data_IF_164446985554
#
_entry.id   IF_164446985554
#
_cell.length_a   1.000
_cell.length_b   1.000
_cell.length_c   1.000
_cell.angle_alpha   90.00
_cell.angle_beta   90.00
_cell.angle_gamma   90.00
#
_symmetry.space_group_name_H-M   'P 1'
#
loop_
_entity.id
_entity.type
_entity.pdbx_description
1 polymer ?
#
# COMPACT_ATOMS: atom_id res chain seq x y z
N UNK A 1 4.01 4.16 -33.03
CA UNK A 1 3.66 4.11 -31.91
C UNK A 1 3.41 2.73 -31.17
N UNK A 2 4.15 2.22 -30.42
CA UNK A 2 4.08 1.13 -30.11
C UNK A 2 3.07 0.79 -28.63
N UNK A 3 2.17 -0.31 -29.50
CA UNK A 3 1.20 -0.33 -28.42
C UNK A 3 1.18 -1.17 -27.29
N UNK A 4 2.44 -1.34 -26.63
CA UNK A 4 3.06 -2.65 -25.29
C UNK A 4 3.61 -1.77 -23.87
N UNK A 5 2.39 -0.56 -24.04
CA UNK A 5 3.23 -0.28 -22.60
C UNK A 5 2.03 0.27 -21.27
N UNK A 6 0.43 0.18 -21.64
CA UNK A 6 -0.83 0.67 -21.28
C UNK A 6 -1.42 -0.86 -20.08
N UNK A 7 -0.82 -2.17 -20.54
CA UNK A 7 -1.37 -3.16 -19.23
C UNK A 7 -0.74 -3.65 -18.29
N UNK A 8 0.28 -2.66 -17.92
CA UNK A 8 1.39 -3.08 -16.58
C UNK A 8 -0.09 -3.05 -15.10
N UNK A 9 -0.56 -4.06 -14.85
CA UNK A 9 -1.44 -4.26 -13.35
C UNK A 9 -0.67 -3.66 -12.18
N UNK A 10 0.86 -3.38 -12.49
CA UNK A 10 1.38 -2.62 -11.20
C UNK A 10 2.27 -1.61 -11.67
N UNK A 11 1.56 -1.74 -12.43
CA UNK A 11 1.87 0.37 -12.97
C UNK A 11 1.89 1.08 -11.89
N UNK A 12 2.52 2.21 -11.23
CA UNK A 12 2.30 3.02 -10.12
C UNK A 12 1.24 3.97 -10.69
N UNK A 13 1.32 4.70 -11.86
CA UNK A 13 -0.08 5.55 -12.38
C UNK A 13 -1.08 4.31 -12.93
N UNK A 14 -2.13 4.56 -12.86
CA UNK A 14 -3.27 3.76 -13.09
C UNK A 14 -4.42 4.42 -12.81
N UNK A 15 -5.65 4.77 -13.99
CA UNK A 15 -6.79 5.10 -13.81
C UNK A 15 -8.10 3.74 -13.43
N UNK A 16 -8.63 3.89 -13.00
CA UNK A 16 -10.13 2.67 -12.43
C UNK A 16 -11.04 3.64 -12.81
N UNK A 17 -11.76 2.84 -13.39
CA UNK A 17 -13.32 3.44 -14.50
C UNK A 17 -14.12 2.13 -13.28
N UNK A 18 -15.18 2.57 -12.12
CA UNK A 18 -15.76 1.88 -11.26
C UNK A 18 -16.93 2.46 -11.09
N UNK A 19 -18.32 1.58 -10.92
CA UNK A 19 -19.45 2.21 -10.53
C UNK A 19 -19.34 1.66 -9.07
N UNK A 20 -19.83 2.70 -7.90
CA UNK A 20 -19.56 2.80 -7.03
C UNK A 20 -20.44 1.84 -6.59
N UNK A 21 -20.76 1.33 -5.66
CA UNK A 21 -21.81 0.93 -4.71
C UNK A 21 -22.74 1.34 -4.14
N UNK A 22 -24.13 1.61 -4.71
CA UNK A 22 -25.38 2.51 -4.21
C UNK A 22 -25.33 2.81 -2.60
N UNK A 23 -25.03 1.45 -1.79
CA UNK A 23 -25.25 1.75 -0.38
C UNK A 23 -24.11 3.22 -0.03
N UNK A 24 -22.91 2.68 -0.80
CA UNK A 24 -21.87 3.54 -0.23
C UNK A 24 -21.61 4.61 -0.61
N UNK A 25 -22.89 5.30 -1.79
CA UNK A 25 -23.06 6.28 -2.18
C UNK A 25 -23.86 7.17 -1.36
N UNK A 26 -24.92 6.49 -0.78
CA UNK A 26 -25.95 6.96 0.03
C UNK A 26 -25.17 7.08 1.03
N UNK A 27 -24.08 6.32 1.59
CA UNK A 27 -23.55 6.75 3.30
C UNK A 27 -22.56 7.86 3.10
N UNK A 28 -21.82 7.99 1.95
CA UNK A 28 -21.05 9.35 1.61
C UNK A 28 -21.60 10.53 1.47
N UNK A 29 -23.04 10.53 0.90
CA UNK A 29 -23.64 11.62 0.05
C UNK A 29 -24.35 12.26 1.73
N UNK A 30 -25.20 10.95 2.64
CA UNK A 30 -25.76 11.23 3.82
C UNK A 30 -24.18 12.66 4.74
N UNK A 31 -22.98 11.52 4.77
CA UNK A 31 -22.03 11.95 6.04
C UNK A 31 -21.15 13.37 4.87
N UNK A 32 -21.81 13.88 3.90
CA UNK A 32 -21.19 14.92 3.23
C UNK A 32 -19.43 14.60 2.96
N UNK A 33 -19.61 13.27 2.78
CA UNK A 33 -18.09 12.64 2.49
C UNK A 33 -17.59 12.48 1.12
N UNK A 34 -16.53 12.78 0.53
CA UNK A 34 -16.33 12.58 -0.81
C UNK A 34 -15.56 10.92 -1.14
N UNK A 35 -16.04 10.21 -1.84
CA UNK A 35 -16.03 8.65 -2.24
C UNK A 35 -14.73 8.85 -2.66
N UNK A 36 -14.17 9.10 -3.21
CA UNK A 36 -12.76 9.09 -3.69
C UNK A 36 -11.35 9.48 -2.75
N UNK A 37 -12.31 10.48 -1.51
CA UNK A 37 -11.45 10.55 -0.70
C UNK A 37 -11.10 9.36 0.53
N UNK A 38 -12.32 8.62 0.86
CA UNK A 38 -12.79 7.35 1.27
C UNK A 38 -11.74 6.49 0.74
N UNK A 39 -11.70 5.94 -0.93
CA UNK A 39 -10.70 5.23 -1.25
C UNK A 39 -9.44 5.67 -0.87
N UNK A 40 -8.84 6.90 -1.49
CA UNK A 40 -7.45 7.59 -1.39
C UNK A 40 -7.01 7.12 0.13
N UNK A 41 -7.52 7.49 1.04
CA UNK A 41 -7.54 7.54 2.48
C UNK A 41 -7.17 5.75 3.00
N UNK A 42 -8.16 5.07 2.85
CA UNK A 42 -8.06 3.29 2.89
C UNK A 42 -6.60 3.49 2.13
N UNK A 43 -5.98 3.46 1.23
CA UNK A 43 -5.28 2.92 0.16
C UNK A 43 -3.73 3.75 1.60
N UNK A 44 -3.76 4.85 1.38
CA UNK A 44 -2.73 5.13 2.71
C UNK A 44 -2.37 4.61 3.69
N UNK A 45 -3.90 4.74 4.50
CA UNK A 45 -3.83 3.95 5.95
C UNK A 45 -3.18 2.69 5.74
N UNK A 46 -3.94 1.75 4.78
CA UNK A 46 -2.79 0.24 4.56
C UNK A 46 -1.45 0.85 3.83
N UNK A 47 -0.68 1.43 3.20
CA UNK A 47 0.44 1.33 2.85
C UNK A 47 1.32 2.09 3.80
N UNK A 48 0.71 2.24 5.10
CA UNK A 48 1.27 2.74 7.00
C UNK A 48 2.12 3.84 6.05
N UNK A 49 1.88 4.92 5.08
CA UNK A 49 2.32 6.47 4.58
C UNK A 49 2.46 6.87 5.85
N UNK A 50 3.61 8.11 6.16
CA UNK A 50 3.80 8.84 6.67
C UNK A 50 3.18 9.53 7.00
N UNK A 51 2.37 9.94 6.13
CA UNK A 51 1.16 11.03 6.38
C UNK A 51 -0.64 9.87 6.25
N UNK A 52 -0.76 8.81 6.60
CA UNK A 52 -1.77 8.29 7.42
C UNK A 52 -2.49 8.91 8.00
N UNK A 53 -3.69 8.67 8.40
CA UNK A 53 -4.68 9.06 9.39
C UNK A 53 -4.38 8.65 10.80
N UNK A 54 -3.35 7.80 11.18
CA UNK A 54 -3.27 7.54 12.31
C UNK A 54 -3.03 5.89 12.72
N UNK A 55 -2.36 5.40 14.16
CA UNK A 55 -1.90 3.65 13.92
C UNK A 55 -2.79 3.58 14.35
N UNK A 56 -4.10 3.86 14.79
CA UNK A 56 -5.20 3.00 14.99
C UNK A 56 -5.71 3.16 13.12
N UNK A 57 -5.67 3.83 12.41
CA UNK A 57 -6.55 3.35 11.32
C UNK A 57 -5.55 2.85 10.22
N UNK A 58 -4.12 2.52 10.34
CA UNK A 58 -3.72 1.67 10.08
C UNK A 58 -4.19 0.17 10.29
N UNK A 59 -3.88 0.05 11.76
CA UNK A 59 -4.26 -1.28 12.17
C UNK A 59 -5.36 -1.51 11.77
N UNK A 60 -6.44 -1.11 11.62
CA UNK A 60 -7.98 -1.40 11.39
C UNK A 60 -8.06 -1.63 9.49
N UNK A 61 -7.59 -0.89 8.61
CA UNK A 61 -6.68 -1.22 7.02
C UNK A 61 -6.43 -2.54 6.97
N UNK A 62 -4.77 -2.57 7.66
CA UNK A 62 -4.62 -3.95 7.54
C UNK A 62 -5.36 -5.07 7.96
N UNK A 63 -5.99 -4.91 9.20
CA UNK A 63 -7.09 -5.83 9.88
C UNK A 63 -8.14 -6.32 8.67
N UNK A 64 -8.90 -5.87 8.05
CA UNK A 64 -9.85 -5.46 7.10
C UNK A 64 -9.29 -6.29 6.18
N UNK A 65 -8.34 -5.72 5.54
CA UNK A 65 -7.09 -6.18 4.44
C UNK A 65 -6.48 -8.09 4.62
N UNK A 66 -6.64 -8.02 5.69
CA UNK A 66 -6.09 -9.68 6.10
C UNK A 66 -7.52 -10.60 6.58
N UNK A 67 -8.12 -10.17 7.18
CA UNK A 67 -9.86 -10.73 6.88
C UNK A 67 -9.97 -11.25 5.74
N UNK A 68 -10.12 -9.92 4.69
CA UNK A 68 -10.45 -11.23 3.44
C UNK A 68 -9.50 -11.73 2.69
N UNK A 69 -8.48 -12.02 3.50
CA UNK A 69 -7.75 -13.60 2.37
C UNK A 69 -6.51 -12.80 1.65
N UNK A 70 -6.12 -11.59 1.07
CA UNK A 70 -5.34 -11.14 0.21
C UNK A 70 -4.00 -11.38 0.21
N UNK A 71 -3.59 -12.38 -0.16
CA UNK A 71 -1.99 -12.51 -0.18
C UNK A 71 -1.67 -13.92 0.25
N UNK A 72 -2.99 -14.66 1.13
CA UNK A 72 -2.66 -16.17 1.76
C UNK A 72 -2.13 -16.80 1.23
N UNK A 73 -2.16 -16.70 -0.21
CA UNK A 73 -1.51 -18.14 -1.25
C UNK A 73 -0.29 -17.84 -1.28
N UNK A 74 0.02 -16.79 -1.12
CA UNK A 74 1.52 -16.35 -1.16
C UNK A 74 2.35 -16.46 0.10
N UNK A 75 1.88 -15.87 1.14
CA UNK A 75 2.36 -15.36 2.59
C UNK A 75 1.64 -15.96 3.37
N UNK A 76 1.91 -16.32 4.49
CA UNK A 76 1.30 -17.01 5.79
C UNK A 76 1.13 -15.35 6.76
N UNK A 77 0.15 -15.53 7.37
CA UNK A 77 -0.31 -14.32 8.12
C UNK A 77 0.69 -13.29 8.63
N UNK A 78 1.47 -14.27 9.26
CA UNK A 78 2.90 -13.66 10.29
C UNK A 78 4.07 -13.09 9.06
N UNK A 79 3.92 -13.48 7.99
CA UNK A 79 4.56 -12.75 6.66
C UNK A 79 4.10 -11.98 6.11
N UNK A 80 2.61 -11.81 5.88
CA UNK A 80 2.48 -10.87 5.55
C UNK A 80 2.31 -9.15 7.47
N UNK A 81 1.96 -9.78 8.15
CA UNK A 81 1.87 -9.26 9.46
C UNK A 81 3.99 -8.63 9.15
N UNK A 82 5.02 -9.11 8.79
CA UNK A 82 6.29 -8.53 8.72
C UNK A 82 6.27 -7.50 7.70
N UNK A 83 5.80 -7.95 6.40
CA UNK A 83 5.37 -7.03 5.66
C UNK A 83 4.82 -5.52 5.87
N UNK A 84 3.84 -5.40 6.56
CA UNK A 84 3.31 -4.24 7.15
C UNK A 84 4.57 -3.27 8.17
N UNK A 85 4.72 -4.45 9.24
CA UNK A 85 5.86 -4.00 9.93
C UNK A 85 6.90 -2.76 9.33
N UNK A 86 7.44 -4.00 8.47
CA UNK A 86 8.60 -2.59 7.78
C UNK A 86 8.15 -1.90 6.83
N UNK A 87 6.99 -1.84 6.06
CA UNK A 87 6.34 -0.50 5.77
C UNK A 87 6.66 0.58 6.39
N UNK A 88 5.95 0.07 8.10
CA UNK A 88 5.52 1.47 9.13
C UNK A 88 6.86 1.48 9.65
N UNK A 89 8.06 1.19 10.05
CA UNK A 89 9.51 1.30 10.29
C UNK A 89 10.11 2.25 9.49
N UNK A 90 9.77 2.24 8.01
CA UNK A 90 10.41 3.17 6.57
C UNK A 90 9.20 4.53 7.21
N UNK A 91 8.14 4.38 7.29
CA UNK A 91 7.52 5.37 7.75
C UNK A 91 7.82 6.43 8.71
N UNK A 92 8.12 5.88 9.56
CA UNK A 92 8.79 6.13 11.28
C UNK A 92 10.22 7.25 11.15
N UNK A 93 10.79 6.38 9.91
CA UNK A 93 12.18 6.95 9.67
C UNK A 93 11.82 8.66 8.75
N UNK A 94 10.72 9.20 9.20
CA UNK A 94 10.40 10.15 8.07
C UNK A 94 10.66 11.46 8.79
N UNK A 95 11.74 11.83 8.14
CA UNK A 95 12.28 13.53 8.62
C UNK A 95 11.34 14.96 9.09
N UNK A 96 9.96 14.31 10.19
CA UNK A 96 9.19 15.30 10.54
C UNK A 96 9.57 16.69 10.72
N UNK A 97 9.58 18.13 10.39
CA UNK A 97 10.22 19.25 10.65
C UNK A 97 11.85 19.47 10.15
N UNK A 98 12.28 18.42 9.17
CA UNK A 98 13.66 18.18 8.76
C UNK A 98 13.83 19.20 7.74
N UNK A 99 14.94 20.18 7.62
CA UNK A 99 15.42 20.65 6.62
C UNK A 99 15.08 20.37 4.98
N UNK A 100 14.60 20.82 4.06
CA UNK A 100 14.57 20.30 3.08
C UNK A 100 15.51 19.01 2.31
N UNK A 101 16.75 19.83 2.29
CA UNK A 101 17.97 18.58 1.86
C UNK A 101 17.79 17.42 3.02
N UNK A 102 17.49 17.13 3.83
CA UNK A 102 17.26 15.73 4.66
C UNK A 102 15.32 15.54 4.51
N UNK A 103 14.85 15.96 4.02
CA UNK A 103 13.52 15.54 3.38
C UNK A 103 13.79 15.29 2.23
N UNK A 104 14.46 15.57 1.14
CA UNK A 104 15.23 15.46 -0.50
C UNK A 104 15.86 13.98 0.04
N UNK A 105 17.16 14.01 0.67
CA UNK A 105 17.58 12.58 1.21
C UNK A 105 16.63 11.84 1.37
N UNK A 106 16.03 11.53 2.14
CA UNK A 106 15.07 10.73 3.13
C UNK A 106 14.52 10.18 1.63
N UNK A 107 13.70 10.91 0.80
CA UNK A 107 12.77 10.28 -0.15
C UNK A 107 13.50 9.43 -1.18
N UNK A 108 14.94 10.14 -1.67
CA UNK A 108 15.76 9.22 -2.15
C UNK A 108 15.95 7.73 -1.46
N UNK A 109 16.71 8.22 -0.86
CA UNK A 109 16.79 6.62 0.28
C UNK A 109 15.21 5.79 0.31
N UNK A 110 14.30 6.37 0.70
CA UNK A 110 12.94 5.52 0.63
C UNK A 110 12.81 4.90 -0.77
N UNK A 111 12.63 5.77 -2.09
CA UNK A 111 12.72 5.19 -3.50
C UNK A 111 13.76 4.34 -3.55
N UNK A 112 14.62 3.84 -2.95
CA UNK A 112 15.90 2.86 -3.04
C UNK A 112 15.42 1.64 -2.48
N UNK A 113 14.94 2.00 -1.17
CA UNK A 113 14.72 0.95 -0.32
C UNK A 113 13.11 0.11 -0.76
N UNK A 114 12.28 1.06 -1.54
CA UNK A 114 11.05 0.19 -1.39
C UNK A 114 11.35 -0.78 -2.77
N UNK A 115 13.05 -0.17 -3.81
CA UNK A 115 13.12 -1.45 -4.77
C UNK A 115 13.70 -2.24 -3.97
N UNK A 116 14.21 -2.39 -3.05
CA UNK A 116 14.79 -3.70 -2.08
C UNK A 116 14.02 -4.45 -1.60
N UNK A 117 13.23 -4.03 -0.83
CA UNK A 117 12.14 -4.65 -0.22
C UNK A 117 11.49 -5.39 -0.77
N UNK A 118 11.27 -4.57 -2.19
CA UNK A 118 9.57 -5.55 -2.90
C UNK A 118 10.63 -6.86 -3.67
N UNK A 119 12.15 -6.28 -3.93
CA UNK A 119 12.93 -7.59 -4.24
C UNK A 119 12.74 -8.92 -3.32
N UNK A 120 13.24 -8.49 -2.12
CA UNK A 120 13.20 -9.08 -1.14
C UNK A 120 12.04 -10.11 -0.59
N UNK A 121 11.14 -9.72 -0.98
CA UNK A 121 9.31 -10.27 -0.65
C UNK A 121 9.29 -11.11 -1.80
N UNK A 122 9.38 -10.15 -2.82
CA UNK A 122 9.14 -10.97 -3.99
C UNK A 122 10.23 -12.21 -4.19
N UNK A 123 11.36 -12.36 -3.75
CA UNK A 123 12.23 -13.43 -3.93
C UNK A 123 11.71 -14.51 -3.36
N UNK A 124 11.66 -14.60 -1.75
CA UNK A 124 10.46 -15.50 -0.97
C UNK A 124 9.32 -16.23 -2.06
N UNK A 125 8.73 -15.24 -2.33
CA UNK A 125 7.44 -16.08 -3.22
C UNK A 125 7.53 -16.53 -3.97
N UNK A 126 8.94 -16.21 -4.78
CA UNK A 126 9.54 -17.21 -6.08
C UNK A 126 10.36 -18.18 -5.86
N UNK A 127 10.38 -18.76 -4.60
CA UNK A 127 11.51 -19.83 -3.97
C UNK A 127 10.66 -20.79 -3.21
N UNK A 128 9.36 -20.43 -3.11
CA UNK A 128 8.13 -21.54 -2.72
C UNK A 128 7.45 -21.99 -3.92
N UNK A 129 7.17 -21.00 -4.99
CA UNK A 129 6.99 -21.72 -5.74
C UNK A 129 7.62 -22.64 -6.87
N UNK A 130 8.96 -22.44 -6.26
CA UNK A 130 9.80 -23.80 -7.08
C UNK A 130 10.07 -24.94 -6.45
N UNK A 131 9.72 -24.79 -4.84
CA UNK A 131 9.38 -25.97 -4.10
C UNK A 131 7.88 -26.57 -4.26
N UNK A 132 6.93 -25.97 -4.88
CA UNK A 132 5.80 -26.60 -4.70
C UNK A 132 5.50 -27.51 -6.41
N UNK A 133 6.72 -27.83 -7.39
CA UNK A 133 7.11 -28.10 -8.89
C UNK A 133 7.57 -29.56 -8.39
#
# INVERSE_FOLDING_TARGET
MNKNKRDNPFARQQQFDFMLPMQFLLICRLLQVNPRKVLYQFMVDLAHESYATGSEQKIAAKDYFMSCGYGLEQYTDGEIEQLFDELDNIAALWPKNGPPKLVNLHARWRKRYYKYWYRKWYGRFRTKVVKIQ
#
